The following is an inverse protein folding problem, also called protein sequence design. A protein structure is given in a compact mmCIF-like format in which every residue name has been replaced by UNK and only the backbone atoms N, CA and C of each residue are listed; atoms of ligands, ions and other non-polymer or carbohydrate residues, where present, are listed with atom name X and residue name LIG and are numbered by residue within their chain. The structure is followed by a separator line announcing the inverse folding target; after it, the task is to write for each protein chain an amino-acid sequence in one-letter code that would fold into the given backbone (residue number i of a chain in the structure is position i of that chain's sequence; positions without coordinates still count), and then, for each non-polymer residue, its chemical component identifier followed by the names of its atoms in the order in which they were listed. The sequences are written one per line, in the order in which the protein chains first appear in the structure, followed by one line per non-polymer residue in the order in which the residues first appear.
data_IF_100761711998
#
_entry.id   IF_100761711998
#
_cell.length_a   1.000
_cell.length_b   1.000
_cell.length_c   1.000
_cell.angle_alpha   90.00
_cell.angle_beta   90.00
_cell.angle_gamma   90.00
#
_symmetry.space_group_name_H-M   'P 1'
#
loop_
_entity.id
_entity.type
_entity.pdbx_description
1 polymer ?
#
# COMPACT_ATOMS: atom_id res chain seq x y z
N UNK A 1 -15.71 13.39 -11.09
CA UNK A 1 -15.49 13.45 -9.33
C UNK A 1 -14.84 12.07 -9.32
N UNK A 2 -14.45 11.24 -8.40
CA UNK A 2 -14.29 9.83 -8.00
C UNK A 2 -15.29 9.34 -8.19
N UNK A 3 -16.48 9.47 -8.04
CA UNK A 3 -17.81 8.60 -8.32
C UNK A 3 -18.20 8.81 -9.81
N UNK A 4 -18.22 9.57 -10.64
CA UNK A 4 -18.51 9.44 -11.89
C UNK A 4 -17.56 8.77 -12.50
N UNK A 5 -15.93 8.94 -12.48
CA UNK A 5 -14.83 8.28 -12.88
C UNK A 5 -15.55 6.70 -12.20
N UNK A 6 -15.81 6.29 -11.29
CA UNK A 6 -16.03 4.94 -11.02
C UNK A 6 -17.42 4.42 -11.61
N UNK A 7 -18.23 5.17 -12.11
CA UNK A 7 -19.29 4.59 -12.58
C UNK A 7 -19.11 4.37 -14.20
N UNK A 8 -18.31 5.68 -14.46
CA UNK A 8 -17.69 4.79 -15.75
C UNK A 8 -16.62 4.07 -16.12
N UNK A 9 -15.89 3.74 -14.91
CA UNK A 9 -14.98 2.26 -15.21
C UNK A 9 -16.16 1.05 -14.68
N UNK A 10 -17.15 1.01 -13.70
CA UNK A 10 -17.96 -0.17 -13.30
C UNK A 10 -18.75 -0.59 -14.41
N UNK A 11 -19.93 0.84 -14.80
CA UNK A 11 -20.62 0.57 -16.01
C UNK A 11 -20.52 0.93 -16.99
N UNK A 12 -19.79 0.84 -17.64
CA UNK A 12 -19.18 1.54 -19.05
C UNK A 12 -20.41 2.66 -19.36
N UNK A 13 -20.34 3.46 -18.44
CA UNK A 13 -20.91 4.75 -19.42
C UNK A 13 -20.34 5.49 -19.75
N UNK A 14 -20.47 5.87 -21.39
CA UNK A 14 -20.30 6.67 -21.71
C UNK A 14 -19.88 8.15 -21.46
N UNK A 15 -18.29 8.65 -21.71
CA UNK A 15 -18.25 9.59 -21.32
C UNK A 15 -16.70 10.21 -22.32
N UNK A 16 -16.59 11.72 -22.45
CA UNK A 16 -14.88 12.25 -22.89
C UNK A 16 -14.41 11.60 -22.73
N UNK A 17 -13.75 10.79 -21.55
CA UNK A 17 -12.62 10.79 -20.98
C UNK A 17 -13.01 8.89 -20.69
N UNK A 18 -13.96 7.97 -21.09
CA UNK A 18 -14.25 7.29 -21.17
C UNK A 18 -12.62 5.76 -21.69
N UNK A 19 -12.04 6.10 -22.75
CA UNK A 19 -11.03 5.59 -23.37
C UNK A 19 -9.77 5.68 -22.62
N UNK A 20 -9.64 7.51 -22.05
CA UNK A 20 -8.34 7.37 -21.53
C UNK A 20 -8.15 6.50 -19.76
N UNK A 21 -9.47 7.18 -19.59
CA UNK A 21 -9.77 6.45 -18.08
C UNK A 21 -9.56 4.62 -17.78
N UNK A 22 -10.04 3.75 -18.79
CA UNK A 22 -10.09 2.24 -18.70
C UNK A 22 -8.58 2.30 -19.47
N UNK A 23 -7.77 3.13 -20.38
CA UNK A 23 -6.04 2.64 -20.92
C UNK A 23 -5.38 3.35 -19.01
N UNK A 24 -5.87 4.06 -18.14
CA UNK A 24 -5.20 4.02 -17.15
C UNK A 24 -5.14 3.13 -16.04
N UNK A 25 -6.39 2.64 -15.96
CA UNK A 25 -7.13 1.56 -14.99
C UNK A 25 -6.24 0.40 -15.42
N UNK A 26 -5.80 0.23 -16.86
CA UNK A 26 -5.56 -0.82 -17.06
C UNK A 26 -3.19 -0.94 -16.88
N UNK A 27 -3.04 0.47 -16.73
CA UNK A 27 -1.76 0.81 -16.55
C UNK A 27 -1.82 0.89 -14.96
N UNK A 28 -2.34 1.11 -14.27
CA UNK A 28 -2.28 1.02 -12.99
C UNK A 28 -2.54 -0.64 -12.37
N UNK A 29 -3.15 -0.69 -12.88
CA UNK A 29 -3.60 -2.56 -12.36
C UNK A 29 -2.10 -3.30 -13.04
N UNK A 30 -1.10 -2.98 -14.38
CA UNK A 30 -0.68 -3.40 -14.51
C UNK A 30 1.33 -3.27 -13.60
N UNK A 31 1.01 -1.89 -13.09
CA UNK A 31 2.38 -1.26 -11.50
C UNK A 31 1.90 -1.92 -10.53
N UNK A 32 0.27 -2.62 -10.09
CA UNK A 32 0.32 -2.90 -8.98
C UNK A 32 0.68 -4.39 -9.07
N UNK A 33 0.19 -4.65 -10.11
CA UNK A 33 0.72 -6.54 -10.25
C UNK A 33 2.16 -6.53 -10.40
N UNK A 34 2.58 -5.65 -10.73
CA UNK A 34 4.32 -5.64 -10.67
C UNK A 34 4.83 -5.35 -9.24
N UNK A 35 4.16 -4.26 -8.53
CA UNK A 35 4.53 -4.23 -7.72
C UNK A 35 4.07 -5.40 -6.12
N UNK A 36 3.42 -6.18 -6.45
CA UNK A 36 2.83 -7.14 -5.90
C UNK A 36 3.75 -7.98 -6.03
N UNK A 37 4.22 -8.45 -7.04
CA UNK A 37 5.09 -9.28 -7.60
C UNK A 37 6.87 -9.67 -7.05
N UNK A 38 7.13 -8.61 -7.20
CA UNK A 38 8.28 -7.55 -6.20
C UNK A 38 8.24 -7.41 -4.92
N UNK A 39 6.95 -7.87 -4.51
CA UNK A 39 7.16 -8.16 -2.30
C UNK A 39 6.05 -7.01 -1.95
N UNK A 40 5.37 -6.09 -2.83
CA UNK A 40 4.54 -5.44 -2.15
C UNK A 40 3.32 -6.08 -1.13
N UNK A 41 2.68 -5.74 -0.92
CA UNK A 41 1.39 -6.12 -0.30
C UNK A 41 0.37 -5.01 0.17
N UNK A 42 -0.72 -5.58 -0.27
CA UNK A 42 -2.40 -4.59 0.46
C UNK A 42 -2.67 -5.48 1.07
N UNK A 43 -2.89 -4.53 1.87
CA UNK A 43 -3.59 -4.70 3.40
C UNK A 43 -5.44 -3.87 3.90
N UNK A 44 -6.41 -4.32 3.03
CA UNK A 44 -7.85 -4.19 3.21
C UNK A 44 -8.16 -3.64 4.31
N UNK A 45 -7.77 -2.37 5.50
CA UNK A 45 -8.59 -1.79 6.39
C UNK A 45 -9.87 -1.23 5.80
N UNK A 46 -11.10 -1.48 6.62
CA UNK A 46 -11.85 -0.98 6.39
C UNK A 46 -11.92 0.54 7.37
N UNK A 47 -12.02 1.77 6.54
CA UNK A 47 -11.90 2.83 7.50
C UNK A 47 -13.62 3.66 7.67
N UNK A 48 -14.05 3.54 9.38
CA UNK A 48 -15.04 3.79 9.22
C UNK A 48 -15.14 5.46 9.51
N UNK A 49 -16.27 6.11 8.82
CA UNK A 49 -16.37 7.31 8.95
C UNK A 49 -17.66 7.82 9.47
N UNK A 50 -17.66 9.55 10.34
CA UNK A 50 -18.81 10.18 10.93
C UNK A 50 -19.24 11.11 10.27
N UNK A 51 -20.51 11.06 10.30
CA UNK A 51 -20.83 12.24 10.01
C UNK A 51 -21.49 13.54 11.12
N UNK A 52 -21.24 14.29 11.74
CA UNK A 52 -21.72 15.40 12.92
C UNK A 52 -22.67 16.12 12.82
N UNK A 53 -23.18 16.32 13.27
CA UNK A 53 -24.28 17.59 13.16
C UNK A 53 -23.65 19.16 13.91
N UNK A 54 -24.39 19.79 14.03
CA UNK A 54 -23.71 21.72 13.35
C UNK A 54 -22.95 21.52 15.45
N UNK A 55 -23.56 20.61 16.41
CA UNK A 55 -23.25 20.52 17.53
C UNK A 55 -21.72 19.94 17.22
N UNK A 56 -21.64 18.70 16.75
CA UNK A 56 -20.32 18.14 17.16
C UNK A 56 -20.77 16.79 17.07
N UNK A 57 -22.12 16.09 17.22
CA UNK A 57 -22.57 15.03 17.99
C UNK A 57 -22.66 14.29 16.86
N UNK A 58 -21.95 13.27 16.80
CA UNK A 58 -22.25 12.12 15.80
C UNK A 58 -23.54 11.44 15.46
N UNK A 59 -23.91 11.88 14.39
CA UNK A 59 -25.28 11.37 13.80
C UNK A 59 -25.54 10.09 12.66
N UNK A 60 -24.04 9.48 12.38
CA UNK A 60 -24.46 8.48 11.16
C UNK A 60 -22.98 8.18 11.23
N UNK A 61 -22.95 6.68 11.33
CA UNK A 61 -21.40 6.17 10.87
C UNK A 61 -21.46 5.07 9.77
N UNK A 62 -20.77 5.42 8.90
CA UNK A 62 -20.38 4.41 7.49
C UNK A 62 -19.10 3.76 6.83
N UNK A 63 -19.61 2.86 6.25
CA UNK A 63 -17.74 2.71 5.72
C UNK A 63 -17.15 2.87 4.52
N UNK A 64 -16.35 3.87 4.39
CA UNK A 64 -15.85 4.40 3.09
C UNK A 64 -15.31 3.63 2.33
N UNK A 65 -16.18 3.68 1.08
CA UNK A 65 -15.77 2.87 -0.18
C UNK A 65 -14.75 3.66 -0.49
N UNK A 66 -13.81 2.49 -0.81
CA UNK A 66 -12.99 2.95 -1.81
C UNK A 66 -12.78 2.04 -3.47
N UNK A 67 -13.93 2.92 -4.69
CA UNK A 67 -13.92 2.54 -5.79
C UNK A 67 -12.43 2.46 -6.28
N UNK A 68 -13.06 1.82 -8.15
CA UNK A 68 -11.71 1.99 -8.79
C UNK A 68 -11.01 3.02 -8.88
N UNK A 69 -11.53 4.31 -9.23
CA UNK A 69 -11.02 5.38 -9.55
C UNK A 69 -10.02 5.93 -8.58
N UNK A 70 -10.20 5.53 -6.79
CA UNK A 70 -9.02 5.97 -5.48
C UNK A 70 -7.88 4.93 -6.12
N UNK A 71 -8.21 3.84 -6.53
CA UNK A 71 -6.85 2.84 -6.34
C UNK A 71 -6.55 3.27 -7.63
N UNK A 72 -6.92 4.08 -9.18
CA UNK A 72 -5.94 4.19 -10.20
C UNK A 72 -5.11 5.66 -9.61
N UNK A 73 -5.93 6.56 -8.54
CA UNK A 73 -4.61 7.65 -8.29
C UNK A 73 -3.87 7.02 -7.10
N UNK A 74 -4.27 6.28 -6.52
CA UNK A 74 -3.13 5.62 -5.24
C UNK A 74 -1.71 4.96 -6.06
N UNK A 75 -2.02 4.00 -7.21
CA UNK A 75 -1.30 3.43 -7.82
C UNK A 75 -0.07 4.42 -8.61
N UNK A 76 -0.82 5.54 -9.37
CA UNK A 76 -0.18 6.64 -9.73
C UNK A 76 0.85 7.70 -8.84
N UNK A 77 0.16 7.78 -7.59
CA UNK A 77 0.83 8.26 -6.83
C UNK A 77 2.22 7.17 -6.05
N UNK A 78 2.37 6.48 -5.92
CA UNK A 78 3.05 5.28 -5.39
C UNK A 78 4.12 5.23 -6.79
N UNK A 79 3.69 4.88 -7.92
CA UNK A 79 4.71 5.39 -9.26
C UNK A 79 5.35 6.06 -8.89
N UNK A 80 4.57 7.60 -9.38
CA UNK A 80 5.41 9.45 -9.19
C UNK A 80 6.69 9.21 -7.68
N UNK A 81 6.13 8.95 -6.82
CA UNK A 81 7.01 8.95 -6.22
C UNK A 81 8.10 8.41 -5.90
N UNK A 82 7.96 6.62 -6.61
CA UNK A 82 9.26 5.71 -7.07
C UNK A 82 10.36 6.83 -7.51
N UNK A 83 9.55 6.68 -8.72
CA UNK A 83 10.19 7.31 -9.74
C UNK A 83 11.05 8.80 -9.31
N UNK A 84 10.68 9.73 -8.84
CA UNK A 84 11.07 10.70 -8.07
C UNK A 84 12.52 10.25 -7.26
N UNK A 85 12.14 9.39 -6.42
CA UNK A 85 13.09 9.05 -5.58
C UNK A 85 14.33 8.21 -5.81
N UNK A 86 13.78 7.78 -7.26
CA UNK A 86 15.21 6.63 -8.17
C UNK A 86 15.56 8.06 -9.36
N UNK A 87 15.01 9.36 -9.80
CA UNK A 87 15.71 10.23 -10.74
C UNK A 87 16.37 11.38 -9.30
N UNK A 88 16.02 11.33 -8.50
CA UNK A 88 16.96 12.07 -7.12
C UNK A 88 18.18 11.49 -7.36
N UNK A 89 18.16 10.04 -7.06
CA UNK A 89 19.21 9.61 -6.23
C UNK A 89 20.17 9.58 -7.48
N UNK A 90 19.60 9.36 -8.88
CA UNK A 90 20.68 9.31 -10.07
C UNK A 90 20.97 10.61 -10.00
N UNK A 91 20.34 11.35 -10.13
CA UNK A 91 21.05 12.90 -10.49
C UNK A 91 21.40 13.90 -9.57
N UNK A 92 21.20 13.82 -8.07
CA UNK A 92 21.73 14.65 -7.23
C UNK A 92 23.11 14.18 -6.93
N UNK A 93 23.68 15.23 -7.12
CA UNK A 93 25.40 15.46 -6.87
C UNK A 93 25.71 15.04 -4.64
N UNK A 94 26.21 14.46 -4.71
CA UNK A 94 26.76 13.65 -3.40
C UNK A 94 26.90 15.13 -2.53
N UNK A 95 27.35 16.22 -2.84
CA UNK A 95 27.07 17.21 -2.05
C UNK A 95 26.35 17.54 -1.64
N UNK A 96 25.05 17.12 -2.47
CA UNK A 96 23.20 17.56 -1.86
C UNK A 96 22.33 16.52 -1.27
N UNK A 97 23.14 15.44 -0.51
CA UNK A 97 22.77 14.25 0.24
C UNK A 97 21.69 14.37 1.25
N UNK A 98 21.00 15.53 1.11
CA UNK A 98 20.07 15.85 1.84
C UNK A 98 18.20 15.28 1.68
N UNK A 99 18.56 14.35 0.29
CA UNK A 99 17.46 13.67 -0.24
C UNK A 99 16.37 12.63 1.35
N UNK A 100 15.43 13.22 1.21
CA UNK A 100 14.69 12.39 2.30
C UNK A 100 13.91 11.16 1.75
N UNK A 101 14.06 9.89 2.51
CA UNK A 101 13.39 9.02 2.34
C UNK A 101 12.02 8.69 2.87
N UNK A 102 11.18 7.81 2.35
CA UNK A 102 9.73 6.70 3.41
C UNK A 102 10.44 5.99 3.22
N UNK A 103 10.82 5.38 4.59
CA UNK A 103 11.23 4.12 5.07
C UNK A 103 9.95 3.15 5.92
N UNK A 104 10.35 1.51 5.10
CA UNK A 104 9.43 0.93 6.28
C UNK A 104 10.25 -0.62 6.04
N UNK A 105 10.96 -0.20 7.60
CA UNK A 105 11.73 -1.48 7.76
C UNK A 105 11.36 -2.77 7.81
N UNK A 106 11.39 -4.22 8.02
CA UNK A 106 11.13 -5.21 7.95
C UNK A 106 11.09 -5.50 9.58
N UNK A 107 9.86 -5.98 10.02
CA UNK A 107 9.43 -6.67 11.14
C UNK A 107 10.38 -6.62 11.88
N UNK A 108 10.50 -6.18 13.79
CA UNK A 108 11.52 -6.42 14.85
C UNK A 108 11.55 -8.18 14.67
N UNK A 109 12.85 -8.46 15.39
CA UNK A 109 13.05 -9.86 15.78
C UNK A 109 11.52 -10.59 16.36
N UNK A 110 11.46 -9.83 17.26
CA UNK A 110 10.29 -10.96 18.18
C UNK A 110 9.29 -10.66 17.07
N UNK A 111 8.72 -9.72 16.78
CA UNK A 111 7.27 -9.66 16.12
C UNK A 111 7.25 -10.61 14.57
N UNK A 112 8.44 -10.61 14.29
CA UNK A 112 8.52 -11.64 13.39
C UNK A 112 7.97 -12.99 13.39
N UNK A 113 9.45 -13.35 14.74
CA UNK A 113 8.93 -14.47 15.55
C UNK A 113 7.12 -14.73 15.58
N UNK A 114 6.11 -13.61 16.34
CA UNK A 114 5.10 -13.75 16.70
C UNK A 114 4.34 -14.06 14.69
N UNK A 115 4.70 -13.36 13.97
CA UNK A 115 4.15 -13.85 12.71
C UNK A 115 4.92 -15.29 12.56
N UNK A 116 5.79 -15.68 12.29
CA UNK A 116 6.04 -16.87 12.09
C UNK A 116 5.07 -17.81 12.98
N UNK A 117 4.93 -17.85 14.09
CA UNK A 117 3.96 -18.94 14.75
C UNK A 117 2.58 -18.34 14.07
N UNK A 118 2.01 -17.16 13.60
CA UNK A 118 0.35 -17.45 12.80
C UNK A 118 0.56 -17.91 11.65
N UNK A 119 1.90 -18.17 10.78
CA UNK A 119 2.17 -19.11 9.62
C UNK A 119 2.14 -20.81 9.84
N UNK A 120 2.87 -20.53 10.92
CA UNK A 120 2.83 -22.25 11.29
C UNK A 120 1.45 -22.68 11.81
N UNK A 121 0.77 -21.62 12.93
CA UNK A 121 -0.44 -22.44 12.90
C UNK A 121 -1.70 -22.58 11.85
N UNK A 122 -1.33 -21.58 10.87
CA UNK A 122 -2.38 -22.00 9.44
C UNK A 122 -1.32 -23.20 8.60
N UNK A 123 -0.22 -24.04 8.87
CA UNK A 123 0.58 -24.64 8.26
C UNK A 123 1.24 -24.02 6.93
N UNK A 124 1.71 -22.51 6.75
CA UNK A 124 1.90 -21.88 5.67
C UNK A 124 3.47 -22.15 5.36
N UNK A 125 4.32 -22.82 4.58
CA UNK A 125 5.27 -23.14 4.05
C UNK A 125 6.24 -21.95 3.53
N UNK A 126 6.79 -21.45 4.86
CA UNK A 126 7.80 -20.42 4.16
C UNK A 126 8.45 -20.86 2.85
N UNK A 127 9.44 -20.44 1.97
CA UNK A 127 10.14 -20.75 1.28
C UNK A 127 11.92 -20.48 1.64
N UNK A 128 11.77 -19.68 2.39
CA UNK A 128 13.32 -19.48 3.22
C UNK A 128 13.19 -20.25 4.63
N UNK A 129 13.46 -21.36 5.19
CA UNK A 129 13.62 -22.23 6.60
C UNK A 129 14.13 -21.55 7.36
N UNK A 130 15.37 -20.44 7.03
CA UNK A 130 16.05 -19.76 8.07
C UNK A 130 16.45 -18.37 7.62
N UNK A 131 15.51 -17.56 6.58
CA UNK A 131 15.70 -16.39 6.40
C UNK A 131 14.62 -15.45 7.38
N UNK A 132 14.88 -14.35 7.14
CA UNK A 132 13.63 -13.21 7.38
C UNK A 132 12.40 -13.50 6.72
N UNK A 133 11.39 -13.08 7.45
CA UNK A 133 10.04 -13.05 6.50
C UNK A 133 9.95 -12.00 5.47
N UNK A 134 9.66 -12.60 3.54
CA UNK A 134 9.35 -11.39 3.39
C UNK A 134 8.27 -10.86 3.53
N UNK A 135 7.93 -9.81 2.53
CA UNK A 135 6.80 -9.25 1.74
C UNK A 135 5.62 -10.25 0.95
N UNK A 136 6.68 -10.71 0.40
CA UNK A 136 6.04 -12.20 -0.74
C UNK A 136 5.80 -13.08 0.08
N UNK A 137 6.44 -13.76 0.74
CA UNK A 137 5.49 -14.33 2.13
C UNK A 137 4.50 -14.21 2.88
N UNK A 138 4.21 -12.53 3.33
CA UNK A 138 3.18 -12.41 3.86
C UNK A 138 1.83 -12.19 2.73
N UNK A 139 2.20 -11.65 1.50
CA UNK A 139 1.54 -11.67 0.45
C UNK A 139 0.92 -12.91 0.09
N UNK A 140 1.59 -14.17 -0.22
CA UNK A 140 1.21 -15.20 -0.60
C UNK A 140 0.26 -15.74 0.78
N UNK A 141 0.72 -16.00 2.08
CA UNK A 141 0.13 -16.09 2.73
C UNK A 141 -1.41 -15.87 3.17
N UNK A 142 -1.04 -14.80 2.88
CA UNK A 142 -2.89 -13.62 2.87
C UNK A 142 -3.59 -14.02 1.85
N UNK A 143 -2.53 -14.76 0.63
CA UNK A 143 -4.04 -15.21 -1.09
C UNK A 143 -4.29 -16.70 -0.49
N UNK A 144 -3.64 -17.33 0.19
CA UNK A 144 -3.74 -18.32 0.64
C UNK A 144 -4.91 -18.93 1.20
N UNK A 145 -5.16 -17.78 2.25
CA UNK A 145 -6.20 -17.76 3.07
C UNK A 145 -7.94 -17.62 2.15
N UNK A 146 -8.58 -18.73 1.89
CA UNK A 146 -10.22 -18.32 1.22
C UNK A 146 -10.87 -17.94 1.94
N UNK A 147 -11.50 -17.58 3.29
CA UNK A 147 -12.10 -17.27 4.26
C UNK A 147 -11.81 -15.74 4.57
N UNK A 148 -12.84 -14.69 4.02
CA UNK A 148 -12.72 -13.08 3.65
C UNK A 148 -12.52 -12.91 5.05
N UNK A 149 -12.96 -13.47 6.02
CA UNK A 149 -13.27 -12.75 7.30
C UNK A 149 -12.33 -12.93 8.26
N UNK A 150 -11.95 -14.15 7.75
CA UNK A 150 -10.53 -14.90 8.57
C UNK A 150 -9.16 -14.08 7.83
N UNK A 151 -9.08 -13.47 6.66
CA UNK A 151 -7.98 -12.88 6.13
C UNK A 151 -8.06 -11.81 6.15
N UNK A 152 -9.02 -10.74 6.73
CA UNK A 152 -9.05 -9.83 7.25
C UNK A 152 -8.67 -9.28 8.13
N UNK A 153 -8.77 -10.54 9.07
CA UNK A 153 -8.41 -10.90 10.74
C UNK A 153 -7.09 -10.85 10.61
N UNK A 154 -6.56 -11.77 9.83
CA UNK A 154 -4.34 -11.85 9.83
C UNK A 154 -4.15 -10.72 9.42
N UNK A 155 -4.88 -10.01 8.93
CA UNK A 155 -4.04 -8.98 7.99
C UNK A 155 -4.07 -7.81 8.77
N UNK A 156 -5.20 -7.54 9.74
CA UNK A 156 -4.68 -6.81 11.08
C UNK A 156 -3.85 -7.48 11.74
N UNK A 157 -3.69 -8.75 11.92
CA UNK A 157 -3.02 -8.86 13.24
C UNK A 157 -1.47 -8.81 12.90
N UNK A 158 -1.27 -9.34 11.58
CA UNK A 158 0.10 -9.12 10.82
C UNK A 158 0.55 -7.64 10.51
N UNK A 159 -0.78 -6.70 10.19
CA UNK A 159 -0.42 -5.07 10.23
C UNK A 159 0.21 -4.36 11.76
N UNK A 160 -0.48 -4.42 12.65
CA UNK A 160 -0.15 -4.81 14.18
C UNK A 160 1.08 -5.13 14.60
N UNK A 161 1.88 -5.91 13.76
CA UNK A 161 3.46 -6.06 13.86
C UNK A 161 4.61 -5.66 12.78
N UNK A 162 3.68 -5.14 11.95
CA UNK A 162 4.78 -3.89 11.43
C UNK A 162 5.45 -3.22 11.88
N UNK A 163 6.58 -2.74 11.52
CA UNK A 163 7.24 -1.24 12.34
C UNK A 163 6.48 0.16 11.63
N UNK A 164 6.34 0.85 12.17
CA UNK A 164 5.59 2.21 11.62
C UNK A 164 6.43 2.45 10.49
N UNK A 165 5.98 3.15 9.09
CA UNK A 165 7.31 3.74 8.38
C UNK A 165 7.56 5.10 9.01
N UNK A 166 8.90 5.66 8.32
CA UNK A 166 9.73 7.04 9.13
C UNK A 166 10.04 7.40 7.98
N UNK A 167 10.17 9.10 8.33
CA UNK A 167 11.39 9.88 6.90
C UNK A 167 12.76 9.19 7.67
N UNK A 168 13.87 9.32 6.81
CA UNK A 168 15.31 9.62 7.05
C UNK A 168 16.07 9.48 5.76
N UNK A 169 17.60 9.89 5.92
CA UNK A 169 18.13 10.71 5.26
C UNK A 169 19.19 9.73 4.30
N UNK A 170 18.74 8.20 4.88
CA UNK A 170 19.28 6.60 4.45
C UNK A 170 18.04 5.99 4.19
N UNK A 171 18.20 5.34 2.70
CA UNK A 171 17.12 4.50 2.49
C UNK A 171 17.54 2.92 3.11
N UNK A 172 16.68 3.00 3.37
CA UNK A 172 16.50 1.25 3.98
C UNK A 172 15.41 0.53 3.41
N UNK A 173 15.04 0.83 2.09
CA UNK A 173 13.59 0.38 1.56
C UNK A 173 12.20 0.83 2.36
N UNK A 174 11.25 0.23 1.15
CA UNK A 174 10.20 0.07 2.08
C UNK A 174 9.06 -1.30 1.64
N UNK A 175 9.06 -1.73 3.16
CA UNK A 175 9.14 -3.07 3.11
C UNK A 175 7.58 -3.77 2.58
N UNK A 176 6.79 -2.55 2.91
CA UNK A 176 5.14 -3.11 2.89
C UNK A 176 5.07 -2.56 1.26
N UNK A 177 5.47 -1.94 0.70
CA UNK A 177 5.27 -1.63 -1.24
C UNK A 177 6.05 -2.43 -1.94
N UNK A 178 6.98 -3.29 -1.17
CA UNK A 178 8.27 -3.98 -2.15
C UNK A 178 8.93 -3.20 -2.77
N UNK A 179 9.45 -1.57 -2.74
CA UNK A 179 10.32 -0.86 -2.96
C UNK A 179 11.95 -0.88 -2.97
N UNK A 180 12.49 -0.61 -3.11
CA UNK A 180 14.27 -0.36 -2.87
C UNK A 180 14.22 1.26 -2.36
N UNK A 181 13.71 1.96 -3.09
CA UNK A 181 13.60 3.45 -3.30
C UNK A 181 12.46 3.92 -2.95
N UNK A 182 11.60 4.67 -1.75
CA UNK A 182 10.87 5.29 -2.04
C UNK A 182 11.07 6.81 -1.43
N UNK A 183 10.11 7.52 -1.49
CA UNK A 183 10.30 9.31 -1.03
C UNK A 183 8.67 9.74 -1.63
N UNK A 184 8.19 10.12 -0.08
CA UNK A 184 6.94 11.12 -0.37
C UNK A 184 6.83 12.51 -1.28
N UNK A 185 6.99 12.47 -2.60
CA UNK A 185 7.30 13.46 -3.62
C UNK A 185 5.86 14.22 -4.31
N UNK A 186 4.68 13.27 -3.88
CA UNK A 186 3.25 13.51 -4.42
C UNK A 186 2.64 14.64 -2.99
N UNK A 187 1.96 14.94 -2.93
CA UNK A 187 0.96 15.60 -1.51
C UNK A 187 2.25 16.57 -0.55
N UNK A 188 2.96 17.35 -0.89
CA UNK A 188 4.06 17.95 -0.01
C UNK A 188 3.64 18.62 1.29
N UNK A 189 2.42 19.57 0.89
CA UNK A 189 1.79 20.31 2.17
C UNK A 189 1.17 19.73 3.20
N UNK A 190 0.86 18.29 2.99
CA UNK A 190 0.69 17.63 4.27
C UNK A 190 1.51 15.99 4.91
N UNK A 191 3.00 16.48 4.49
CA UNK A 191 3.89 15.42 4.41
C UNK A 191 4.71 16.37 5.20
N UNK A 192 5.59 17.46 4.88
CA UNK A 192 6.88 18.17 5.44
C UNK A 192 6.21 19.67 5.95
#
# INVERSE_FOLDING_TARGET
SYEEAGLTLDKNEESDHTTSLHLLDRITDDWKRKRIQKGGFEINTSEWKFDFDDEGIPTKYFRKKTNRSHKIIEECMLMANKIAAIYMKDNLDESFNHMIFRNHDIPSLINEQRIRKIFNRFKFNLDSKHGAISSKDIHRFLLDTKDQSLKKFLSISILKKMKKANYGLNSIGHFGLGFNLYTHFTSPIRRY
#
